data_IF_639603826587
#
_entry.id   IF_639603826587
#
_cell.length_a   1.000
_cell.length_b   1.000
_cell.length_c   1.000
_cell.angle_alpha   90.00
_cell.angle_beta   90.00
_cell.angle_gamma   90.00
#
_symmetry.space_group_name_H-M   'P 1'
#
loop_
_entity.id
_entity.type
_entity.pdbx_description
1 polymer ?
#
# COMPACT_ATOMS: atom_id res chain seq x y z
N UNK A 1 41.46 5.45 37.50
CA UNK A 1 41.49 6.82 36.65
C UNK A 1 42.30 6.38 35.75
N UNK A 2 40.98 6.01 34.80
CA UNK A 2 40.95 5.62 33.48
C UNK A 2 39.51 4.73 33.00
N UNK A 3 38.31 5.56 34.02
CA UNK A 3 37.27 5.44 33.28
C UNK A 3 36.62 6.59 32.88
N UNK A 4 37.30 7.80 33.09
CA UNK A 4 36.95 9.07 33.18
C UNK A 4 37.00 9.69 31.82
N UNK A 5 38.50 9.56 31.43
CA UNK A 5 38.52 9.60 30.27
C UNK A 5 37.42 9.47 29.06
N UNK A 6 36.74 8.20 28.45
CA UNK A 6 36.33 7.95 27.30
C UNK A 6 34.85 8.57 27.30
N UNK A 7 34.65 9.66 28.42
CA UNK A 7 33.16 10.18 28.16
C UNK A 7 33.64 11.69 27.91
N UNK A 8 34.72 12.42 27.99
CA UNK A 8 35.10 13.38 27.92
C UNK A 8 35.54 13.93 25.70
N UNK A 9 35.41 12.65 25.00
CA UNK A 9 35.84 12.62 24.00
C UNK A 9 34.51 12.62 22.62
N UNK A 10 33.47 12.75 23.34
CA UNK A 10 32.44 12.54 22.52
C UNK A 10 31.52 13.99 22.91
N UNK A 11 31.75 14.95 22.83
CA UNK A 11 31.01 16.19 23.29
C UNK A 11 31.16 17.74 22.21
N UNK A 12 32.52 17.84 21.37
CA UNK A 12 32.85 19.06 20.90
C UNK A 12 34.23 19.26 20.29
N UNK A 13 34.43 18.17 19.09
CA UNK A 13 34.96 18.28 17.91
C UNK A 13 33.98 18.20 16.63
N UNK A 14 34.07 19.40 15.91
CA UNK A 14 32.35 18.83 14.76
C UNK A 14 32.95 18.32 13.67
N UNK A 15 31.98 17.93 13.10
CA UNK A 15 31.44 17.10 11.84
C UNK A 15 32.08 18.03 10.70
N UNK A 16 33.56 18.15 10.52
CA UNK A 16 34.15 18.80 9.45
C UNK A 16 35.12 17.62 8.85
N UNK A 17 35.48 16.58 9.80
CA UNK A 17 36.91 15.76 9.07
C UNK A 17 36.38 14.23 8.90
N UNK A 18 34.68 14.52 8.87
CA UNK A 18 33.83 12.88 8.27
C UNK A 18 34.28 12.39 6.60
N UNK A 19 33.96 13.74 6.24
CA UNK A 19 33.78 14.28 4.53
C UNK A 19 35.47 13.85 4.32
N UNK A 20 36.54 14.21 4.94
CA UNK A 20 37.65 13.84 4.49
C UNK A 20 38.27 12.75 4.60
N UNK A 21 38.07 12.10 5.94
CA UNK A 21 38.16 10.50 5.90
C UNK A 21 37.24 9.57 5.13
N UNK A 22 36.78 9.80 4.47
CA UNK A 22 35.66 8.79 2.99
C UNK A 22 36.73 9.45 2.43
N UNK A 23 36.92 10.60 2.08
CA UNK A 23 37.59 11.06 0.80
C UNK A 23 38.99 10.57 0.50
N UNK A 24 40.08 10.37 1.41
CA UNK A 24 41.64 10.40 1.58
C UNK A 24 41.34 8.30 1.55
N UNK A 25 40.75 7.86 2.14
CA UNK A 25 40.11 6.23 1.86
C UNK A 25 40.06 5.67 0.30
N UNK A 26 39.16 6.28 -0.65
CA UNK A 26 38.76 5.95 -1.97
C UNK A 26 40.34 6.57 -3.38
N UNK A 27 41.21 7.70 -2.43
CA UNK A 27 42.26 7.67 -3.24
C UNK A 27 43.62 6.51 -2.76
N UNK A 28 43.46 6.31 -1.83
CA UNK A 28 44.70 5.20 -1.12
C UNK A 28 44.54 4.31 -1.77
N UNK A 29 42.92 3.42 -1.37
CA UNK A 29 42.34 2.07 -2.00
C UNK A 29 42.78 2.10 -3.74
N UNK A 30 42.23 3.19 -4.26
CA UNK A 30 42.61 3.66 -5.77
C UNK A 30 44.42 3.21 -6.17
N UNK A 31 45.11 4.14 -4.93
CA UNK A 31 46.79 4.41 -5.52
C UNK A 31 47.02 2.45 -4.92
N UNK A 32 46.29 1.65 -4.05
CA UNK A 32 46.76 0.67 -3.26
C UNK A 32 46.23 -0.52 -4.69
N UNK A 33 45.24 -0.20 -5.46
CA UNK A 33 44.75 -1.07 -6.62
C UNK A 33 45.58 -0.78 -7.57
N UNK A 34 46.07 0.42 -8.29
CA UNK A 34 46.70 0.90 -9.14
C UNK A 34 48.43 0.21 -9.37
N UNK A 35 48.66 0.28 -7.61
CA UNK A 35 50.23 -0.42 -6.99
C UNK A 35 49.94 -2.13 -7.52
N UNK A 36 49.54 -2.79 -6.73
CA UNK A 36 48.65 -4.11 -7.34
C UNK A 36 48.90 -4.38 -8.47
N UNK A 37 48.19 -3.79 -9.25
CA UNK A 37 47.45 -4.09 -10.65
C UNK A 37 48.67 -3.69 -11.46
N UNK A 38 49.59 -2.78 -11.14
CA UNK A 38 51.18 -3.07 -11.74
C UNK A 38 52.42 -3.69 -11.28
N UNK A 39 52.38 -4.05 -9.96
CA UNK A 39 53.31 -5.12 -9.57
C UNK A 39 52.81 -6.48 -9.57
N UNK A 40 51.82 -6.89 -9.51
CA UNK A 40 51.11 -8.08 -9.80
C UNK A 40 51.08 -8.72 -11.20
N UNK A 41 51.48 -7.99 -11.91
CA UNK A 41 51.47 -8.65 -13.25
C UNK A 41 52.44 -7.79 -14.39
N UNK A 42 52.99 -6.78 -14.08
CA UNK A 42 53.68 -6.09 -14.96
C UNK A 42 55.20 -5.67 -14.21
N UNK A 43 55.27 -5.90 -13.14
CA UNK A 43 57.08 -5.72 -12.76
C UNK A 43 58.01 -6.91 -13.28
N UNK A 44 57.45 -7.82 -13.42
CA UNK A 44 58.41 -8.87 -14.23
C UNK A 44 58.94 -9.06 -15.38
N UNK A 45 58.15 -8.16 -16.58
CA UNK A 45 58.40 -8.18 -17.91
C UNK A 45 59.84 -6.70 -17.98
N UNK A 46 59.29 -5.67 -16.92
CA UNK A 46 59.98 -4.55 -16.81
C UNK A 46 61.81 -5.32 -16.87
N UNK A 47 61.67 -6.19 -15.34
CA UNK A 47 63.04 -6.95 -15.19
C UNK A 47 63.89 -7.82 -16.25
N UNK A 48 62.32 -8.77 -16.92
CA UNK A 48 63.39 -9.28 -18.18
C UNK A 48 63.78 -8.31 -19.26
N UNK A 49 63.47 -7.34 -19.56
CA UNK A 49 63.97 -6.45 -20.51
C UNK A 49 64.64 -5.91 -20.42
N UNK A 50 65.25 -5.46 -19.40
CA UNK A 50 66.23 -4.84 -18.48
C UNK A 50 67.45 -6.36 -18.65
N UNK A 51 66.90 -7.33 -18.41
CA UNK A 51 67.85 -8.60 -18.60
C UNK A 51 68.42 -8.81 -19.62
N UNK A 52 67.02 -8.77 -20.87
CA UNK A 52 67.28 -8.90 -22.25
C UNK A 52 68.63 -7.96 -22.79
N UNK A 53 68.33 -6.79 -22.15
CA UNK A 53 69.28 -5.51 -22.73
C UNK A 53 70.78 -5.59 -22.29
N UNK A 54 70.94 -6.13 -20.73
CA UNK A 54 72.51 -6.54 -20.55
C UNK A 54 72.82 -7.33 -21.14
N UNK A 55 72.42 -8.88 -21.36
CA UNK A 55 72.99 -9.67 -22.07
C UNK A 55 73.40 -9.38 -23.58
N UNK A 56 72.33 -8.80 -23.86
CA UNK A 56 73.18 -8.16 -25.51
C UNK A 56 73.97 -7.05 -25.52
N UNK A 57 74.44 -6.32 -24.32
CA UNK A 57 75.64 -5.67 -24.59
C UNK A 57 76.38 -6.54 -24.28
N UNK A 58 76.51 -7.48 -23.17
CA UNK A 58 77.90 -8.54 -22.84
C UNK A 58 77.95 -9.28 -23.90
N UNK A 59 77.03 -9.75 -24.95
CA UNK A 59 77.36 -10.36 -26.19
C UNK A 59 78.24 -9.50 -27.08
N UNK A 60 77.63 -8.38 -26.64
CA UNK A 60 78.15 -7.77 -28.71
C UNK A 60 79.86 -7.82 -27.52
N UNK A 61 80.08 -7.78 -26.38
CA UNK A 61 81.70 -7.64 -26.25
C UNK A 61 82.57 -8.76 -26.12
N UNK A 62 81.78 -10.32 -26.46
CA UNK A 62 82.31 -11.06 -26.46
C UNK A 62 83.32 -11.47 -27.23
N UNK A 63 84.25 -12.16 -28.38
CA UNK A 63 85.06 -12.83 -29.29
C UNK A 63 84.38 -13.65 -29.93
N UNK A 64 84.31 -13.24 -31.44
CA UNK A 64 83.74 -14.38 -32.31
C UNK A 64 83.58 -15.23 -32.43
N UNK A 65 84.43 -16.29 -32.12
CA UNK A 65 84.41 -17.48 -31.82
C UNK A 65 84.26 -18.45 -30.86
N UNK A 66 83.78 -18.03 -29.97
CA UNK A 66 83.58 -18.70 -28.27
C UNK A 66 82.40 -19.39 -28.04
N UNK A 67 81.97 -20.21 -28.48
CA UNK A 67 80.70 -21.38 -27.88
C UNK A 67 79.70 -20.88 -26.40
N UNK A 68 80.63 -20.13 -26.13
CA UNK A 68 79.84 -18.96 -25.02
C UNK A 68 78.90 -18.23 -25.47
N UNK A 69 79.58 -17.57 -26.99
CA UNK A 69 78.58 -16.41 -27.63
C UNK A 69 77.07 -17.08 -28.37
N UNK A 70 77.51 -18.29 -28.58
CA UNK A 70 76.55 -18.99 -29.49
C UNK A 70 75.25 -19.30 -28.40
N UNK A 71 75.34 -19.86 -27.35
CA UNK A 71 74.69 -19.88 -26.25
C UNK A 71 74.33 -18.80 -25.72
N UNK A 72 74.63 -17.52 -25.32
CA UNK A 72 74.07 -16.18 -25.01
C UNK A 72 72.93 -15.91 -26.18
N UNK A 73 73.58 -15.92 -27.41
CA UNK A 73 72.84 -16.12 -28.14
C UNK A 73 71.21 -16.06 -28.14
N UNK A 74 71.40 -17.98 -28.01
CA UNK A 74 70.34 -18.50 -28.31
C UNK A 74 69.67 -18.31 -27.11
N UNK A 75 70.12 -17.99 -25.75
CA UNK A 75 69.31 -17.64 -24.70
C UNK A 75 68.90 -16.63 -24.86
N UNK A 76 69.38 -15.32 -25.46
CA UNK A 76 68.74 -13.78 -25.97
C UNK A 76 67.35 -13.66 -26.60
N UNK A 77 67.52 -15.32 -27.51
CA UNK A 77 66.62 -15.36 -28.84
C UNK A 77 65.46 -15.94 -27.89
N UNK A 78 65.37 -16.56 -26.92
CA UNK A 78 64.32 -17.19 -25.80
C UNK A 78 63.99 -16.31 -24.78
N UNK A 79 64.46 -15.69 -24.48
CA UNK A 79 64.04 -14.50 -24.36
C UNK A 79 63.23 -13.63 -24.60
N UNK A 80 63.56 -13.21 -25.55
CA UNK A 80 63.06 -12.19 -26.52
C UNK A 80 61.59 -13.15 -27.19
N UNK A 81 61.25 -14.26 -26.84
CA UNK A 81 60.23 -15.33 -27.67
C UNK A 81 59.45 -15.34 -26.40
N UNK A 82 59.76 -15.21 -25.00
CA UNK A 82 58.79 -14.91 -23.62
C UNK A 82 58.10 -13.45 -23.77
N UNK A 83 59.31 -12.63 -24.22
CA UNK A 83 58.84 -11.06 -24.56
C UNK A 83 57.70 -11.01 -25.28
N UNK A 84 57.47 -11.16 -26.28
CA UNK A 84 56.82 -11.15 -27.52
C UNK A 84 55.23 -12.08 -26.61
N UNK A 85 55.71 -13.19 -26.45
CA UNK A 85 54.37 -14.18 -25.30
C UNK A 85 53.62 -12.90 -24.71
N UNK A 86 54.53 -12.73 -23.92
CA UNK A 86 53.71 -12.15 -22.22
C UNK A 86 53.32 -10.72 -22.90
N UNK A 87 53.75 -10.23 -23.96
CA UNK A 87 53.05 -8.88 -24.14
C UNK A 87 51.46 -9.52 -25.21
N UNK A 88 51.51 -10.44 -25.99
CA UNK A 88 50.10 -10.75 -27.07
C UNK A 88 49.17 -11.39 -25.36
N UNK A 89 49.74 -12.27 -24.57
CA UNK A 89 48.82 -12.17 -23.55
C UNK A 89 48.23 -11.04 -22.75
N UNK A 90 48.73 -10.53 -22.64
CA UNK A 90 48.54 -8.82 -21.87
C UNK A 90 47.69 -8.43 -22.65
N UNK A 91 47.38 -8.31 -24.06
CA UNK A 91 47.00 -7.80 -24.89
C UNK A 91 45.02 -8.59 -24.90
N UNK A 92 45.55 -9.89 -25.07
CA UNK A 92 43.78 -10.50 -24.85
C UNK A 92 43.70 -10.55 -23.62
N UNK A 93 43.86 -10.30 -22.45
CA UNK A 93 43.73 -10.29 -20.96
C UNK A 93 42.73 -8.99 -21.13
N UNK A 94 43.26 -7.72 -21.93
CA UNK A 94 43.15 -6.55 -21.54
C UNK A 94 41.48 -6.73 -22.77
N UNK A 95 41.46 -7.03 -23.62
CA UNK A 95 40.45 -7.21 -24.34
C UNK A 95 39.34 -8.25 -23.72
N UNK A 96 39.54 -9.42 -23.20
CA UNK A 96 38.44 -10.10 -22.17
C UNK A 96 38.23 -9.51 -21.33
N UNK A 97 38.85 -8.36 -20.85
CA UNK A 97 38.47 -7.57 -19.60
C UNK A 97 37.38 -6.33 -19.43
N UNK A 98 37.83 -5.74 -20.78
CA UNK A 98 36.68 -4.63 -21.19
C UNK A 98 35.23 -5.43 -21.71
N UNK A 99 35.64 -6.66 -22.70
CA UNK A 99 34.20 -7.46 -22.76
C UNK A 99 33.47 -7.87 -21.53
N UNK A 100 34.30 -8.35 -20.03
CA UNK A 100 33.66 -8.46 -19.31
C UNK A 100 32.83 -7.04 -18.42
N UNK A 101 33.91 -5.97 -18.59
CA UNK A 101 33.51 -4.85 -17.79
C UNK A 101 32.07 -4.52 -18.64
N UNK A 102 31.74 -4.74 -20.21
CA UNK A 102 30.21 -4.33 -20.93
C UNK A 102 29.35 -5.38 -20.66
N UNK A 103 29.93 -6.57 -19.88
CA UNK A 103 28.65 -8.01 -19.42
C UNK A 103 28.21 -7.18 -18.39
N UNK A 104 29.16 -7.12 -17.49
CA UNK A 104 28.63 -6.48 -16.11
C UNK A 104 27.82 -5.12 -15.70
N UNK A 105 28.23 -4.22 -17.00
CA UNK A 105 27.22 -2.74 -17.24
C UNK A 105 25.88 -3.44 -17.58
N UNK A 106 25.62 -4.22 -18.41
CA UNK A 106 24.58 -4.35 -19.50
C UNK A 106 23.80 -5.40 -17.89
N UNK A 107 24.97 -6.40 -17.06
CA UNK A 107 23.78 -7.16 -16.02
C UNK A 107 23.24 -6.25 -15.12
N UNK A 108 23.71 -4.93 -14.51
CA UNK A 108 23.83 -4.55 -13.40
C UNK A 108 22.41 -3.22 -14.09
N UNK A 109 22.03 -3.30 -15.24
CA UNK A 109 21.24 -2.24 -15.99
C UNK A 109 19.79 -3.18 -15.66
N UNK A 110 20.11 -4.53 -16.31
CA UNK A 110 19.12 -5.83 -16.20
C UNK A 110 18.77 -5.58 -14.80
N UNK A 111 19.79 -6.16 -13.76
CA UNK A 111 19.15 -6.02 -12.10
C UNK A 111 18.35 -4.46 -11.89
N UNK A 112 19.01 -3.38 -12.42
CA UNK A 112 17.96 -2.14 -11.49
C UNK A 112 16.46 -1.74 -12.38
N UNK A 113 16.37 -2.52 -13.58
CA UNK A 113 14.78 -2.78 -14.10
C UNK A 113 14.12 -3.59 -13.77
N UNK A 114 15.19 -4.88 -13.32
CA UNK A 114 14.01 -5.80 -12.48
C UNK A 114 13.66 -5.35 -11.01
N UNK A 115 14.59 -4.14 -10.68
CA UNK A 115 14.09 -3.44 -9.32
C UNK A 115 12.96 -2.55 -9.46
N UNK A 116 13.18 -2.18 -10.58
CA UNK A 116 11.96 -1.31 -10.58
C UNK A 116 10.32 -2.03 -10.88
N UNK A 117 10.89 -2.82 -12.16
CA UNK A 117 9.26 -3.91 -12.25
C UNK A 117 9.05 -4.13 -10.57
N UNK A 118 9.57 -4.79 -9.85
CA UNK A 118 9.51 -5.71 -9.10
C UNK A 118 7.95 -4.13 -7.60
N UNK A 119 9.39 -3.23 -7.86
CA UNK A 119 8.76 -1.61 -7.25
C UNK A 119 7.38 -1.65 -7.67
N UNK A 120 7.51 -1.37 -8.91
CA UNK A 120 5.86 -1.06 -9.08
C UNK A 120 5.06 -1.78 -9.05
N UNK A 121 5.22 -3.58 -9.03
CA UNK A 121 4.07 -4.84 -8.84
C UNK A 121 3.48 -4.35 -7.24
N UNK A 122 4.82 -3.74 -6.25
CA UNK A 122 4.63 -3.97 -4.93
C UNK A 122 3.28 -2.72 -4.48
N UNK A 123 3.62 -1.78 -5.44
CA UNK A 123 2.97 -0.69 -5.71
C UNK A 123 1.63 -1.00 -5.96
N UNK A 124 1.15 -2.15 -7.39
CA UNK A 124 -0.15 -1.99 -7.60
C UNK A 124 -0.92 -3.06 -6.71
N UNK A 125 -0.28 -4.34 -6.00
CA UNK A 125 -0.23 -4.99 -4.87
C UNK A 125 -1.48 -4.35 -3.81
N UNK A 126 -0.28 -3.37 -3.41
CA UNK A 126 -0.64 -2.12 -2.32
C UNK A 126 -2.26 -1.57 -2.25
N UNK A 127 -2.40 -0.79 -3.53
CA UNK A 127 -3.64 -0.77 -4.55
C UNK A 127 -4.31 -1.83 -4.38
N UNK A 128 -4.72 -2.71 -4.85
CA UNK A 128 -5.35 -3.25 -4.96
C UNK A 128 -5.99 -4.47 -3.73
N UNK A 129 -4.46 -4.33 -2.75
CA UNK A 129 -5.05 -4.52 -1.43
C UNK A 129 -5.53 -3.62 -0.74
N UNK A 130 -5.96 -2.29 -1.06
CA UNK A 130 -6.47 -1.44 -0.27
C UNK A 130 -7.77 -1.48 -0.74
N UNK A 131 -7.65 -1.65 -2.20
CA UNK A 131 -9.45 -1.59 -2.34
C UNK A 131 -10.30 -3.02 -1.87
N UNK A 132 -9.79 -4.17 -1.37
CA UNK A 132 -10.13 -5.87 -1.13
C UNK A 132 -10.42 -5.21 0.43
N UNK A 133 -9.49 -4.20 0.81
CA UNK A 133 -10.46 -3.94 2.43
C UNK A 133 -11.11 -2.72 2.27
N UNK A 134 -11.49 -1.92 1.08
CA UNK A 134 -12.76 -1.59 1.50
C UNK A 134 -13.33 -1.87 1.07
N UNK A 135 -13.84 -2.98 0.34
CA UNK A 135 -14.87 -4.05 -0.32
C UNK A 135 -15.29 -4.61 1.03
N UNK A 136 -14.30 -5.59 1.48
CA UNK A 136 -14.65 -6.11 2.19
C UNK A 136 -15.22 -5.64 3.63
N UNK A 137 -14.89 -4.62 4.19
CA UNK A 137 -15.52 -3.22 5.10
C UNK A 137 -16.82 -3.26 4.55
N UNK A 138 -17.54 -2.60 3.16
CA UNK A 138 -18.89 -2.30 3.00
C UNK A 138 -19.13 -3.45 2.87
N UNK A 139 -18.98 -4.49 2.50
CA UNK A 139 -19.73 -5.67 2.92
C UNK A 139 -20.45 -6.24 3.95
N UNK A 140 -18.91 -6.09 5.14
CA UNK A 140 -19.48 -6.08 6.35
C UNK A 140 -20.38 -5.05 7.28
N UNK A 141 -20.57 -3.92 6.48
CA UNK A 141 -21.63 -2.54 6.80
C UNK A 141 -22.74 -2.96 6.38
N UNK A 142 -22.91 -3.97 5.49
CA UNK A 142 -24.43 -4.22 4.51
C UNK A 142 -24.78 -5.10 5.53
N UNK A 143 -24.46 -6.47 5.72
CA UNK A 143 -24.32 -7.36 6.38
C UNK A 143 -24.82 -7.23 7.68
N UNK A 144 -24.53 -6.11 8.41
CA UNK A 144 -24.67 -5.80 9.50
C UNK A 144 -26.11 -5.08 9.89
N UNK A 145 -26.00 -4.32 8.97
CA UNK A 145 -27.30 -3.20 8.33
C UNK A 145 -28.82 -5.00 8.42
N UNK A 146 -28.29 -5.76 7.17
CA UNK A 146 -29.56 -6.51 6.61
C UNK A 146 -29.94 -7.13 7.65
N UNK A 147 -28.65 -7.80 8.92
CA UNK A 147 -29.00 -8.18 10.07
C UNK A 147 -29.80 -7.75 11.07
N UNK A 148 -30.44 -6.33 11.27
CA UNK A 148 -31.20 -5.12 11.78
C UNK A 148 -32.30 -5.39 10.96
N UNK A 149 -32.33 -5.17 9.72
CA UNK A 149 -33.75 -5.47 8.93
C UNK A 149 -34.20 -6.43 8.91
N UNK A 150 -33.32 -7.42 9.43
CA UNK A 150 -34.73 -9.15 9.47
C UNK A 150 -34.55 -8.77 10.52
N UNK A 151 -34.44 -8.12 11.26
CA UNK A 151 -35.15 -8.20 13.26
C UNK A 151 -36.93 -7.54 12.99
N UNK A 152 -37.33 -6.76 12.11
CA UNK A 152 -38.17 -6.00 11.36
C UNK A 152 -38.90 -6.84 10.56
N UNK A 153 -40.64 -7.21 11.21
CA UNK A 153 -41.54 -7.70 10.35
C UNK A 153 -41.34 -7.05 8.33
N UNK A 154 -41.88 -8.61 7.76
CA UNK A 154 -42.06 -8.04 6.09
C UNK A 154 -42.79 -6.74 5.79
N UNK A 155 -42.54 -5.80 4.94
CA UNK A 155 -42.87 -4.67 4.63
C UNK A 155 -44.48 -5.05 3.85
N UNK A 156 -44.16 -6.11 3.17
CA UNK A 156 -45.81 -6.34 2.68
C UNK A 156 -46.79 -7.06 3.25
N UNK A 157 -46.48 -7.11 4.61
CA UNK A 157 -46.83 -8.37 5.64
C UNK A 157 -47.53 -6.85 6.41
N UNK A 158 -47.04 -6.20 6.63
CA UNK A 158 -47.35 -4.93 7.35
C UNK A 158 -48.65 -3.79 7.03
N UNK A 159 -48.32 -3.25 5.68
CA UNK A 159 -48.97 -2.88 4.85
C UNK A 159 -50.17 -3.28 4.43
N UNK A 160 -50.09 -4.64 4.52
CA UNK A 160 -51.76 -5.38 4.45
C UNK A 160 -52.39 -5.57 5.92
N UNK A 161 -51.99 -5.70 6.42
CA UNK A 161 -52.49 -5.55 8.02
C UNK A 161 -53.10 -3.71 8.46
N UNK A 162 -52.14 -2.75 7.78
CA UNK A 162 -52.83 -1.76 8.12
C UNK A 162 -54.28 -1.28 7.48
N UNK A 163 -53.70 -1.61 6.05
CA UNK A 163 -55.18 -1.71 4.98
C UNK A 163 -56.27 -2.03 5.79
N UNK A 164 -56.61 -3.37 6.48
CA UNK A 164 -57.38 -4.17 6.96
C UNK A 164 -57.72 -3.48 7.82
N UNK A 165 -57.01 -2.93 8.98
CA UNK A 165 -57.22 -2.30 10.06
C UNK A 165 -57.76 -0.43 9.29
N UNK A 166 -57.50 -0.23 8.62
CA UNK A 166 -58.00 1.11 8.20
C UNK A 166 -59.51 0.74 7.58
N UNK A 167 -59.82 -0.64 7.31
CA UNK A 167 -61.15 -1.01 6.57
C UNK A 167 -62.13 -0.94 8.11
N UNK A 168 -61.61 -1.64 8.88
CA UNK A 168 -62.44 -1.82 10.12
C UNK A 168 -62.44 -0.86 10.44
N UNK A 169 -61.81 0.35 10.71
CA UNK A 169 -62.04 1.53 11.57
C UNK A 169 -62.91 2.20 10.68
N UNK A 170 -62.93 2.73 9.16
CA UNK A 170 -63.96 3.18 8.84
C UNK A 170 -65.36 2.02 9.07
N UNK A 171 -65.57 0.92 9.48
CA UNK A 171 -66.29 0.63 9.32
C UNK A 171 -67.30 0.35 10.68
N UNK A 172 -66.73 0.92 12.17
CA UNK A 172 -66.82 0.78 13.02
C UNK A 172 -67.43 2.36 13.08
N UNK A 173 -66.68 3.13 12.81
CA UNK A 173 -67.16 4.55 12.56
C UNK A 173 -68.27 4.82 11.59
N UNK A 174 -68.47 3.72 10.91
CA UNK A 174 -69.81 4.24 10.31
C UNK A 174 -71.20 3.47 11.29
N UNK A 175 -70.48 2.82 11.81
CA UNK A 175 -71.72 1.65 12.76
C UNK A 175 -71.77 2.55 14.22
N UNK A 176 -70.73 3.28 14.85
CA UNK A 176 -70.87 4.25 15.85
C UNK A 176 -71.90 5.84 14.97
N UNK A 177 -71.77 6.10 14.26
CA UNK A 177 -72.84 6.88 13.52
C UNK A 177 -74.04 6.54 13.31
N UNK A 178 -74.19 5.40 12.69
CA UNK A 178 -75.78 4.80 12.42
C UNK A 178 -76.16 4.61 14.23
N UNK A 179 -75.48 4.06 15.08
CA UNK A 179 -75.99 4.09 16.43
C UNK A 179 -76.40 5.13 16.83
N UNK A 180 -75.46 6.26 16.68
CA UNK A 180 -75.72 7.95 17.18
C UNK A 180 -76.83 8.27 16.52
N UNK A 181 -76.98 8.01 15.35
CA UNK A 181 -78.30 8.74 14.27
C UNK A 181 -79.47 7.85 15.25
N UNK A 182 -79.52 6.83 15.62
CA UNK A 182 -80.96 5.87 15.95
C UNK A 182 -80.65 6.59 17.58
N UNK A 183 -80.08 7.02 18.50
CA UNK A 183 -79.86 7.28 19.85
C UNK A 183 -80.61 8.61 19.97
N UNK A 184 -80.06 9.45 18.87
CA UNK A 184 -80.98 10.87 18.55
C UNK A 184 -82.28 10.79 18.05
N UNK A 185 -82.86 9.98 17.33
CA UNK A 185 -84.17 9.49 16.53
C UNK A 185 -85.25 9.06 17.73
N UNK A 186 -84.38 8.13 18.99
CA UNK A 186 -85.07 7.81 19.99
C UNK A 186 -84.97 8.94 21.07
N UNK A 187 -84.11 9.80 21.33
CA UNK A 187 -84.55 11.09 21.86
C UNK A 187 -85.44 11.93 21.60
N UNK A 188 -85.52 12.38 20.38
CA UNK A 188 -86.70 13.02 19.35
C UNK A 188 -87.94 12.26 20.03
N UNK A 189 -88.37 10.46 19.72
CA UNK A 189 -89.28 10.28 19.92
C UNK A 189 -89.85 10.58 21.62
N UNK A 190 -88.65 10.52 22.32
CA UNK A 190 -89.33 10.32 23.77
C UNK A 190 -89.57 12.06 24.16
N UNK A 191 -88.54 13.00 23.14
CA UNK A 191 -89.11 14.29 23.64
C UNK A 191 -91.01 14.48 23.00
N UNK A 192 -91.38 14.14 21.65
CA UNK A 192 -93.05 14.69 21.76
C UNK A 192 -93.53 13.42 22.41
N UNK A 193 -93.13 12.38 22.91
CA UNK A 193 -94.41 11.67 23.99
C UNK A 193 -94.49 12.58 25.41
N UNK A 194 -93.00 13.00 25.69
CA UNK A 194 -93.49 13.65 27.12
C UNK A 194 -93.81 14.95 26.73
N UNK A 195 -94.49 15.70 25.90
CA UNK A 195 -94.85 17.05 25.03
C UNK A 195 -96.26 16.30 25.50
N UNK A 196 -96.47 15.15 24.51
CA UNK A 196 -97.79 14.62 24.19
C UNK A 196 -98.41 14.68 26.14
N UNK A 197 -97.76 13.88 26.55
CA UNK A 197 -98.31 13.59 28.33
C UNK A 197 -98.45 15.06 28.60
N UNK A 198 -97.80 16.13 29.02
CA UNK A 198 -97.62 17.41 28.66
C UNK A 198 -98.90 18.08 28.82
N UNK A 199 -98.99 18.08 27.22
CA UNK A 199 -101.10 18.61 26.47
C UNK A 199 -101.90 18.04 27.43
N UNK A 200 -101.72 16.21 27.54
CA UNK A 200 -102.70 15.86 28.06
C UNK A 200 -102.93 16.41 29.47
N UNK A 201 -102.22 16.55 30.68
CA UNK A 201 -101.67 16.85 31.82
C UNK A 201 -102.40 18.03 31.68
N UNK A 202 -102.07 19.08 30.73
CA UNK A 202 -102.69 20.40 30.58
C UNK A 202 -104.49 20.63 30.05
N UNK A 203 -104.50 19.67 29.32
CA UNK A 203 -106.16 19.47 29.50
C UNK A 203 -106.91 18.90 29.86
N UNK A 204 -106.26 18.25 31.12
CA UNK A 204 -107.03 17.74 32.89
C UNK A 204 -106.75 18.75 33.44
N UNK A 205 -106.12 18.95 33.82
CA UNK A 205 -106.09 20.54 34.61
C UNK A 205 -106.51 21.34 34.36
N UNK A 206 -107.22 21.74 33.02
CA UNK A 206 -108.47 22.95 32.50
C UNK A 206 -110.00 22.12 32.11
N UNK A 207 -109.91 21.08 32.35
CA UNK A 207 -110.85 20.21 32.67
C UNK A 207 -111.48 20.36 33.80
N UNK A 208 -110.19 20.18 34.47
CA UNK A 208 -110.82 20.26 36.26
C UNK A 208 -110.99 21.61 36.81
N UNK A 209 -110.29 22.96 35.96
CA UNK A 209 -110.83 24.37 35.82
C UNK A 209 -112.25 24.39 35.77
N UNK A 210 -112.56 24.23 34.65
CA UNK A 210 -113.96 23.83 33.82
C UNK A 210 -115.12 23.56 35.02
N UNK A 211 -114.87 22.14 35.36
CA UNK A 211 -116.00 21.56 36.31
C UNK A 211 -115.88 22.38 37.66
N UNK A 212 -115.24 22.94 38.27
CA UNK A 212 -114.37 23.67 39.14
C UNK A 212 -115.40 25.50 39.15
N UNK A 213 -115.60 25.66 37.31
CA UNK A 213 -116.63 26.95 37.38
C UNK A 213 -117.92 26.82 36.85
N UNK A 214 -117.94 25.71 36.85
CA UNK A 214 -119.64 24.73 36.28
C UNK A 214 -120.30 24.72 37.81
N UNK A 215 -120.05 24.34 38.79
CA UNK A 215 -120.31 24.13 40.37
C UNK A 215 -120.26 25.46 40.91
N UNK A 216 -120.05 26.33 40.69
CA UNK A 216 -120.22 27.54 41.26
C UNK A 216 -121.55 28.51 40.70
#
# INVERSE_FOLDING_TARGET
MLQIMHLFWHSTVPTILFPYILIYDKTYDDIIRRRLLIDGDGGNDDKRINSLLRMLVRWCNMPENDEESHLTYQRMLATLAQCEYNMEKSVLVYEMNLTEQKKYEHLNQDIEEKISEATSKIIDCKQELQEAKRIRKNRQEYDALAKVIQRHPDRLETTKQLQELDKELVKLKNHKNQIQEKLDLRRKQFHVLISAIHDLEGILEDDEKKEDMETN
#
